data_IF_415397800863
#
_entry.id   IF_415397800863
#
_cell.length_a   1.000
_cell.length_b   1.000
_cell.length_c   1.000
_cell.angle_alpha   90.00
_cell.angle_beta   90.00
_cell.angle_gamma   90.00
#
_symmetry.space_group_name_H-M   'P 1'
#
loop_
_entity.id
_entity.type
_entity.pdbx_description
1 polymer ?
#
# COMPACT_ATOMS: atom_id res chain seq x y z
N UNK A 1 -1.57 31.54 30.51
CA UNK A 1 -2.46 30.56 29.69
C UNK A 1 -1.64 29.09 30.18
N UNK A 2 -2.38 28.13 30.71
CA UNK A 2 -1.80 27.04 31.05
C UNK A 2 -1.11 26.50 29.85
N UNK A 3 -0.29 25.82 29.83
CA UNK A 3 0.89 25.61 29.08
C UNK A 3 0.37 23.69 28.44
N UNK A 4 -0.63 24.16 28.09
CA UNK A 4 -1.18 22.83 27.21
C UNK A 4 -0.10 21.93 26.32
N UNK A 5 -0.07 20.52 26.21
CA UNK A 5 0.63 20.02 25.69
C UNK A 5 0.04 20.18 23.78
N UNK A 6 1.18 20.46 22.75
CA UNK A 6 0.68 20.08 21.71
C UNK A 6 0.30 19.08 20.44
N UNK A 7 -0.09 18.64 20.06
CA UNK A 7 -0.53 18.01 19.11
C UNK A 7 0.39 18.50 17.86
N UNK A 8 1.38 16.82 17.23
CA UNK A 8 1.84 16.99 16.23
C UNK A 8 1.19 16.64 14.81
N UNK A 9 1.63 17.24 14.24
CA UNK A 9 1.21 17.10 12.78
C UNK A 9 2.86 17.01 11.54
N UNK A 10 2.56 15.96 10.71
CA UNK A 10 3.35 16.02 9.55
C UNK A 10 2.95 16.61 8.91
N UNK A 11 3.79 17.77 7.92
CA UNK A 11 2.40 18.29 7.08
C UNK A 11 3.17 17.76 5.52
N UNK A 12 2.39 16.93 4.48
CA UNK A 12 3.10 16.61 3.17
C UNK A 12 2.61 18.06 2.27
N UNK A 13 3.54 18.42 1.16
CA UNK A 13 3.32 18.77 -0.08
C UNK A 13 4.00 18.32 -1.59
N UNK A 14 3.01 18.03 -2.49
CA UNK A 14 3.94 17.42 -3.45
C UNK A 14 3.04 18.23 -4.19
N UNK A 15 3.70 18.84 -5.57
CA UNK A 15 2.63 19.48 -7.14
C UNK A 15 1.46 20.05 -6.33
N UNK A 16 2.21 20.97 -5.91
CA UNK A 16 1.01 22.47 -5.34
C UNK A 16 -0.05 21.48 -4.60
N UNK A 17 -0.33 20.67 -4.23
CA UNK A 17 -1.28 19.72 -3.59
C UNK A 17 -0.77 19.72 -2.07
N UNK A 18 -1.37 19.97 -0.64
CA UNK A 18 -1.00 20.10 0.41
C UNK A 18 -1.96 18.71 1.41
N UNK A 19 -1.78 18.02 1.94
CA UNK A 19 -2.10 17.66 2.79
C UNK A 19 -1.23 17.29 4.59
N UNK A 20 -2.28 17.14 5.48
CA UNK A 20 -2.07 16.98 7.05
C UNK A 20 -1.95 15.26 7.93
N UNK A 21 -1.39 14.77 8.43
CA UNK A 21 -1.23 13.70 9.04
C UNK A 21 -0.88 13.75 10.53
N UNK A 22 -2.02 13.32 11.10
CA UNK A 22 -1.45 13.83 12.46
C UNK A 22 -0.82 12.65 12.94
N UNK A 23 0.37 12.92 14.13
CA UNK A 23 1.28 11.86 14.77
C UNK A 23 0.45 10.94 15.89
N UNK A 24 -0.27 11.78 16.58
CA UNK A 24 -1.11 11.47 17.56
C UNK A 24 0.08 11.36 18.81
N UNK A 25 1.20 12.05 18.77
CA UNK A 25 2.06 12.58 19.39
C UNK A 25 1.59 14.07 20.12
N UNK A 26 2.30 14.58 21.29
CA UNK A 26 2.00 15.68 22.07
C UNK A 26 3.63 16.03 22.36
N UNK A 27 3.77 17.24 22.40
CA UNK A 27 5.01 17.88 23.13
C UNK A 27 4.25 19.51 23.59
N UNK A 28 5.52 19.33 25.01
CA UNK A 28 5.54 20.89 25.47
C UNK A 28 6.34 21.64 24.35
N UNK A 29 5.41 22.88 24.58
CA UNK A 29 5.79 24.25 23.19
C UNK A 29 7.04 24.48 23.30
N UNK A 30 7.46 24.62 24.83
CA UNK A 30 8.99 25.05 25.28
C UNK A 30 10.10 23.76 24.99
N UNK A 31 9.85 22.77 24.55
CA UNK A 31 10.36 21.71 23.95
C UNK A 31 10.83 21.43 22.54
N UNK A 32 9.90 22.26 21.87
CA UNK A 32 9.47 22.30 20.42
C UNK A 32 10.97 23.15 19.79
N UNK A 33 11.54 22.51 18.79
CA UNK A 33 12.45 23.56 18.11
C UNK A 33 11.86 23.68 16.64
N UNK A 34 11.24 24.87 16.38
CA UNK A 34 10.61 25.34 14.81
C UNK A 34 11.21 25.22 13.79
N UNK A 35 12.50 25.77 14.05
CA UNK A 35 13.62 25.53 12.85
C UNK A 35 13.76 24.49 12.41
N UNK A 36 14.05 23.20 13.24
CA UNK A 36 14.28 21.78 12.76
C UNK A 36 12.90 21.23 12.59
N UNK A 37 11.86 21.44 13.16
CA UNK A 37 10.95 20.75 13.44
C UNK A 37 10.91 19.43 13.66
N UNK A 38 11.52 19.61 15.34
CA UNK A 38 11.58 18.71 16.36
C UNK A 38 11.77 18.73 17.48
N UNK A 39 11.71 17.71 18.31
CA UNK A 39 11.62 18.41 19.81
C UNK A 39 13.70 18.84 20.34
N UNK A 40 13.83 19.89 21.31
CA UNK A 40 14.65 20.05 21.77
C UNK A 40 15.62 18.76 22.18
N UNK A 41 16.84 18.52 22.26
CA UNK A 41 18.06 17.49 22.72
C UNK A 41 17.99 18.11 24.03
N UNK A 42 17.22 17.98 24.53
CA UNK A 42 17.46 18.19 26.03
C UNK A 42 17.37 16.87 27.44
N UNK A 43 16.58 15.78 27.02
CA UNK A 43 16.29 14.56 27.67
C UNK A 43 16.26 13.36 26.53
N UNK A 44 16.36 12.36 27.17
CA UNK A 44 16.02 11.00 26.43
C UNK A 44 14.89 10.89 25.89
N UNK A 45 13.55 11.17 26.51
CA UNK A 45 12.50 11.01 25.71
C UNK A 45 12.42 12.01 25.03
N UNK A 46 12.98 13.30 25.25
CA UNK A 46 12.93 14.48 23.82
C UNK A 46 13.60 13.81 22.38
N UNK A 47 14.76 12.83 22.61
CA UNK A 47 15.61 12.14 21.99
C UNK A 47 14.89 11.29 21.39
N UNK A 48 14.03 10.61 21.79
CA UNK A 48 13.55 9.65 21.36
C UNK A 48 12.23 10.00 20.78
N UNK A 49 11.43 11.07 21.12
CA UNK A 49 10.59 11.64 20.68
C UNK A 49 10.94 12.08 19.00
N UNK A 50 12.22 13.06 18.83
CA UNK A 50 12.70 13.56 17.74
C UNK A 50 13.19 11.91 16.92
N UNK A 51 13.53 11.28 17.22
CA UNK A 51 13.95 9.78 16.62
C UNK A 51 12.99 9.29 15.70
N UNK A 52 11.35 8.79 16.57
CA UNK A 52 10.59 9.08 16.34
C UNK A 52 9.62 9.82 14.79
N UNK A 53 9.89 11.24 15.01
CA UNK A 53 9.67 12.27 13.84
C UNK A 53 10.48 11.63 12.36
N UNK A 54 11.82 11.07 12.38
CA UNK A 54 12.87 11.53 11.61
C UNK A 54 12.49 9.99 11.00
N UNK A 55 11.93 8.68 11.63
CA UNK A 55 11.43 7.43 11.04
C UNK A 55 10.37 7.71 10.18
N UNK A 56 9.40 8.75 10.43
CA UNK A 56 8.01 9.01 10.17
C UNK A 56 8.54 9.65 8.99
N UNK A 57 9.19 10.49 8.93
CA UNK A 57 9.69 11.19 7.68
C UNK A 57 10.57 10.46 6.48
N UNK A 58 11.08 9.51 7.01
CA UNK A 58 12.12 8.74 6.22
C UNK A 58 10.86 7.73 5.39
N UNK A 59 10.03 7.28 6.12
CA UNK A 59 8.69 6.63 5.37
C UNK A 59 7.75 7.40 4.58
N UNK A 60 7.68 8.54 4.67
CA UNK A 60 6.91 9.49 3.96
C UNK A 60 7.97 9.74 2.56
N UNK A 61 9.38 9.71 2.80
CA UNK A 61 10.22 10.42 1.80
C UNK A 61 10.06 8.70 0.86
N UNK A 62 9.93 7.81 1.26
CA UNK A 62 9.95 6.26 0.63
C UNK A 62 9.07 6.01 -0.34
N UNK A 63 7.43 5.94 0.44
CA UNK A 63 6.09 6.16 -0.45
C UNK A 63 6.24 7.56 -1.89
N UNK A 64 6.82 8.80 -1.35
CA UNK A 64 6.75 9.49 -2.18
C UNK A 64 7.82 8.86 -3.41
N UNK A 65 8.71 8.43 -2.88
CA UNK A 65 9.62 7.75 -4.16
C UNK A 65 9.28 6.84 -5.06
N UNK A 66 8.58 6.09 -4.23
CA UNK A 66 7.82 4.49 -4.64
C UNK A 66 7.11 4.66 -5.74
N UNK A 67 5.82 6.04 -5.24
CA UNK A 67 4.91 6.97 -6.10
C UNK A 67 5.33 7.40 -7.26
N UNK A 68 6.65 7.87 -7.47
CA UNK A 68 7.03 8.74 -8.25
C UNK A 68 7.52 8.01 -9.25
N UNK A 69 8.16 6.36 -9.15
CA UNK A 69 8.90 5.70 -9.87
C UNK A 69 7.38 4.68 -10.59
N UNK A 70 6.74 5.20 -10.36
CA UNK A 70 5.26 4.83 -11.21
C UNK A 70 4.74 5.06 -13.03
N UNK A 71 4.99 6.44 -12.61
CA UNK A 71 4.94 7.48 -13.75
C UNK A 71 3.74 8.12 -13.87
N UNK A 72 2.70 7.90 -12.57
CA UNK A 72 1.14 8.93 -11.87
C UNK A 72 1.25 10.35 -11.96
N UNK A 73 0.11 10.93 -11.80
CA UNK A 73 0.15 12.55 -11.30
C UNK A 73 -0.09 12.41 -9.87
N UNK A 74 1.59 12.11 -9.07
CA UNK A 74 1.44 12.29 -7.39
C UNK A 74 1.10 13.33 -7.11
N UNK A 75 -0.09 13.04 -5.88
CA UNK A 75 -0.38 14.38 -5.27
C UNK A 75 -0.56 13.98 -3.84
N UNK A 76 -0.43 14.94 -2.93
CA UNK A 76 0.33 14.94 -1.30
C UNK A 76 -0.56 13.61 -1.12
N UNK A 77 -2.21 13.33 -0.89
CA UNK A 77 -3.19 12.48 -0.19
C UNK A 77 -2.67 11.09 -0.90
N UNK A 78 -2.63 10.88 -1.74
CA UNK A 78 -1.52 9.85 -2.59
C UNK A 78 -0.56 9.15 -1.52
N UNK A 79 0.07 10.17 -1.39
CA UNK A 79 1.49 9.52 -0.47
C UNK A 79 1.09 9.60 1.07
N UNK A 80 0.08 10.31 1.60
CA UNK A 80 -0.88 10.22 3.13
C UNK A 80 -1.26 8.81 3.20
N UNK A 81 -1.77 8.31 1.93
CA UNK A 81 -2.42 7.26 2.30
C UNK A 81 -1.50 6.30 1.57
N UNK A 82 -0.67 6.01 1.08
CA UNK A 82 0.25 4.78 1.20
C UNK A 82 0.96 4.72 2.26
N UNK A 83 1.71 5.69 3.02
CA UNK A 83 1.89 5.58 4.35
C UNK A 83 0.97 4.81 5.24
N UNK A 84 -0.60 5.42 5.16
CA UNK A 84 -1.59 5.02 6.34
C UNK A 84 -1.52 3.40 6.38
N UNK A 85 -1.63 2.91 4.38
CA UNK A 85 -1.93 1.83 4.51
C UNK A 85 -0.41 0.75 4.26
N UNK A 86 0.98 1.60 5.16
CA UNK A 86 2.03 0.92 4.94
C UNK A 86 2.27 -0.38 5.69
N UNK A 87 1.27 -0.32 6.54
CA UNK A 87 1.22 -1.55 7.68
C UNK A 87 -0.44 -2.65 7.51
N UNK A 88 -1.22 -2.13 5.92
CA UNK A 88 -2.30 -3.00 5.81
C UNK A 88 -1.51 -3.57 4.48
N UNK A 89 -1.47 -4.98 5.21
CA UNK A 89 -0.87 -5.99 3.98
C UNK A 89 -1.50 -5.55 2.72
N UNK A 90 -0.97 -4.91 2.38
CA UNK A 90 -1.46 -5.00 0.31
C UNK A 90 -2.35 -5.79 0.31
N UNK A 91 -3.40 -5.54 0.35
CA UNK A 91 -4.71 -6.36 0.17
C UNK A 91 -4.40 -7.77 -0.81
N UNK A 92 -3.39 -8.76 0.03
CA UNK A 92 -2.71 -9.77 -0.79
C UNK A 92 -3.57 -10.50 -1.40
N UNK A 93 -4.95 -10.41 -2.48
CA UNK A 93 -5.51 -11.87 -3.15
C UNK A 93 -4.39 -11.97 -3.56
N UNK A 94 -4.96 -12.76 -3.62
CA UNK A 94 -4.48 -14.13 -4.44
C UNK A 94 -4.92 -14.54 -5.83
N UNK A 95 -4.51 -14.88 -6.93
CA UNK A 95 -5.24 -15.04 -8.33
C UNK A 95 -6.68 -15.95 -8.07
N UNK A 96 -6.53 -16.88 -7.31
CA UNK A 96 -7.46 -18.04 -6.80
C UNK A 96 -8.49 -17.42 -6.14
N UNK A 97 -7.99 -16.59 -4.81
CA UNK A 97 -9.23 -15.72 -4.23
C UNK A 97 -10.13 -15.02 -4.89
N UNK A 98 -9.53 -13.83 -5.54
CA UNK A 98 -9.86 -13.05 -7.04
C UNK A 98 -11.04 -13.76 -7.30
N UNK A 99 -10.66 -15.67 -8.22
CA UNK A 99 -11.30 -16.08 -9.15
C UNK A 99 -12.46 -16.54 -8.22
N UNK A 100 -12.11 -17.31 -7.28
CA UNK A 100 -13.50 -17.46 -6.08
C UNK A 100 -14.60 -16.63 -5.93
N UNK A 101 -13.88 -15.13 -5.08
CA UNK A 101 -15.13 -14.25 -5.47
C UNK A 101 -15.79 -13.57 -6.36
N UNK A 102 -15.22 -13.65 -7.70
CA UNK A 102 -15.79 -13.33 -8.86
C UNK A 102 -16.82 -14.72 -9.38
N UNK A 103 -16.45 -15.40 -8.59
CA UNK A 103 -17.42 -17.34 -9.19
C UNK A 103 -18.50 -16.64 -8.37
N UNK A 104 -18.66 -16.45 -7.15
CA UNK A 104 -19.56 -16.23 -5.79
C UNK A 104 -20.03 -15.35 -6.77
N UNK A 105 -19.96 -14.39 -7.31
CA UNK A 105 -20.78 -13.09 -6.88
C UNK A 105 -21.99 -13.09 -8.38
N UNK A 106 -20.94 -13.85 -9.31
CA UNK A 106 -21.18 -13.98 -11.14
C UNK A 106 -22.27 -15.20 -11.21
N UNK A 107 -22.16 -16.02 -10.24
CA UNK A 107 -22.88 -17.42 -10.56
C UNK A 107 -24.39 -17.26 -10.56
N UNK A 108 -24.82 -16.01 -10.42
CA UNK A 108 -26.28 -15.66 -10.40
C UNK A 108 -26.86 -14.77 -11.49
N UNK A 109 -25.88 -14.20 -11.94
CA UNK A 109 -25.25 -13.41 -13.20
C UNK A 109 -25.24 -13.59 -14.15
N UNK A 110 -24.26 -14.49 -14.53
CA UNK A 110 -24.17 -15.25 -15.99
C UNK A 110 -24.93 -16.58 -16.45
N UNK A 111 -25.40 -16.20 -17.36
CA UNK A 111 -25.42 -17.71 -18.12
C UNK A 111 -25.10 -18.90 -17.54
N UNK A 112 -25.16 -19.96 -17.69
CA UNK A 112 -24.97 -21.39 -17.21
C UNK A 112 -23.70 -21.77 -17.82
N UNK A 113 -23.82 -21.96 -19.04
CA UNK A 113 -22.53 -21.71 -19.98
C UNK A 113 -21.32 -21.00 -20.11
N UNK A 114 -21.43 -19.70 -20.00
CA UNK A 114 -20.84 -18.87 -19.45
C UNK A 114 -20.14 -19.12 -18.43
N UNK A 115 -20.98 -19.36 -16.90
CA UNK A 115 -20.07 -19.63 -15.78
C UNK A 115 -18.82 -20.79 -15.91
N UNK A 116 -19.76 -21.80 -16.78
CA UNK A 116 -18.89 -23.01 -17.15
C UNK A 116 -17.77 -22.83 -17.64
N UNK A 117 -17.31 -21.92 -18.51
CA UNK A 117 -16.52 -21.18 -18.85
C UNK A 117 -15.58 -20.80 -18.29
N UNK A 118 -15.77 -20.31 -17.20
CA UNK A 118 -15.03 -19.49 -15.87
C UNK A 118 -14.18 -20.59 -15.48
N UNK A 119 -15.31 -21.43 -15.02
CA UNK A 119 -14.58 -22.52 -14.21
C UNK A 119 -13.50 -23.06 -15.06
N UNK A 120 -13.31 -23.26 -15.99
CA UNK A 120 -12.47 -23.62 -16.91
C UNK A 120 -11.24 -23.46 -16.91
N UNK A 121 -11.25 -22.11 -17.18
CA UNK A 121 -10.21 -21.06 -16.97
C UNK A 121 -9.55 -21.16 -15.50
N UNK A 122 -10.13 -21.03 -14.73
CA UNK A 122 -9.63 -21.38 -13.37
C UNK A 122 -9.04 -22.57 -13.71
N UNK A 123 -9.45 -23.86 -13.99
CA UNK A 123 -8.58 -25.00 -13.83
C UNK A 123 -7.28 -25.12 -14.58
N UNK A 124 -7.41 -24.35 -15.83
CA UNK A 124 -6.20 -24.10 -16.60
C UNK A 124 -5.84 -22.91 -15.48
N UNK A 125 -5.70 -21.87 -15.12
CA UNK A 125 -4.61 -21.28 -14.21
C UNK A 125 -4.50 -22.39 -13.05
N UNK A 126 -4.97 -22.80 -12.07
CA UNK A 126 -4.21 -23.73 -11.61
C UNK A 126 -3.32 -24.39 -12.08
N UNK A 127 -3.69 -25.11 -13.26
CA UNK A 127 -2.23 -26.20 -13.93
C UNK A 127 -1.27 -25.42 -14.26
N UNK A 128 -1.78 -24.05 -15.15
CA UNK A 128 -0.40 -23.61 -15.47
C UNK A 128 0.41 -22.94 -14.03
N UNK A 129 -0.12 -22.89 -13.29
CA UNK A 129 0.79 -22.49 -11.86
C UNK A 129 1.37 -23.37 -11.12
N UNK A 130 0.96 -24.58 -11.41
CA UNK A 130 1.41 -25.56 -10.52
C UNK A 130 2.92 -25.98 -11.23
N UNK A 131 2.53 -26.00 -12.86
CA UNK A 131 3.77 -26.34 -13.81
C UNK A 131 4.74 -25.56 -13.70
N UNK A 132 4.47 -23.73 -14.05
CA UNK A 132 5.13 -23.34 -14.12
C UNK A 132 6.12 -22.34 -12.74
N UNK A 133 4.89 -22.19 -11.51
CA UNK A 133 5.74 -21.64 -10.78
C UNK A 133 6.00 -22.69 -9.41
N UNK A 134 5.69 -23.82 -9.40
CA UNK A 134 5.76 -24.62 -8.35
C UNK A 134 4.92 -24.74 -7.26
N UNK A 135 3.66 -23.51 -7.57
CA UNK A 135 2.77 -23.39 -6.56
C UNK A 135 1.45 -23.43 -6.99
N UNK A 136 0.48 -23.51 -5.64
CA UNK A 136 -1.31 -23.99 -6.03
C UNK A 136 -1.88 -22.29 -6.36
N UNK A 137 -1.28 -21.35 -5.97
CA UNK A 137 -1.31 -19.72 -5.90
C UNK A 137 -0.81 -19.13 -6.20
N UNK A 138 -0.93 -17.07 -6.39
CA UNK A 138 -0.20 -16.63 -6.60
C UNK A 138 -0.55 -15.44 -6.43
N UNK A 139 0.08 -14.12 -5.48
CA UNK A 139 -0.29 -13.03 -5.15
C UNK A 139 -0.82 -12.27 -6.45
N UNK A 140 -1.89 -11.11 -6.50
CA UNK A 140 -1.90 -10.45 -7.73
C UNK A 140 -0.81 -9.29 -8.20
N UNK A 141 0.09 -8.79 -7.18
CA UNK A 141 0.82 -8.08 -7.88
C UNK A 141 1.75 -8.60 -8.13
N UNK A 142 2.25 -10.10 -8.02
CA UNK A 142 3.16 -10.45 -8.69
C UNK A 142 2.68 -11.15 -10.29
N UNK A 143 1.45 -10.92 -10.67
CA UNK A 143 1.17 -10.81 -12.14
C UNK A 143 1.63 -9.83 -13.32
N UNK A 144 2.85 -10.47 -13.53
CA UNK A 144 3.37 -9.58 -14.50
C UNK A 144 3.07 -9.69 -15.96
N UNK A 145 3.76 -8.89 -16.77
CA UNK A 145 3.01 -9.20 -18.56
C UNK A 145 3.94 -10.92 -19.01
N UNK A 146 4.85 -11.35 -18.11
CA UNK A 146 5.56 -12.69 -18.33
C UNK A 146 4.52 -13.66 -18.16
N UNK A 147 3.58 -13.20 -16.77
CA UNK A 147 2.53 -14.72 -16.70
C UNK A 147 1.39 -13.93 -17.56
N UNK A 148 0.61 -12.99 -17.90
CA UNK A 148 -0.04 -12.94 -19.04
C UNK A 148 0.20 -13.83 -20.44
N UNK A 149 1.70 -13.85 -21.02
CA UNK A 149 2.01 -14.17 -21.77
C UNK A 149 1.89 -15.75 -22.16
N UNK A 150 2.66 -16.23 -20.76
CA UNK A 150 2.78 -17.26 -20.54
C UNK A 150 1.50 -18.43 -20.28
N UNK A 151 0.70 -17.62 -19.94
CA UNK A 151 -0.70 -18.14 -19.77
C UNK A 151 -1.43 -18.42 -21.01
N UNK A 152 -1.44 -17.47 -21.93
CA UNK A 152 -1.74 -17.24 -22.50
C UNK A 152 -1.21 -18.52 -24.14
N UNK A 153 0.27 -18.85 -24.04
CA UNK A 153 1.03 -19.84 -24.65
C UNK A 153 0.29 -21.06 -24.36
N UNK A 154 -0.01 -21.21 -23.18
CA UNK A 154 0.24 -22.70 -22.36
C UNK A 154 -1.55 -23.20 -22.78
N UNK A 155 -2.41 -22.17 -23.28
CA UNK A 155 -3.81 -22.03 -23.11
C UNK A 155 -3.91 -23.19 -25.10
N UNK A 156 -3.21 -22.38 -25.56
CA UNK A 156 -3.04 -22.82 -26.74
C UNK A 156 -2.17 -23.88 -27.43
N UNK A 157 -1.42 -24.70 -26.52
CA UNK A 157 -0.82 -25.66 -26.87
C UNK A 157 -1.78 -26.95 -26.10
#
# INVERSE_FOLDING_TARGET
MPAGRWYVYARIVVNKTKCELGMKQQINPSDWNEAKGCAKNKSDELRRFSRYLEVVRAKLVRHYQQLRLGNEGINADMVKEAFLNDDKPAEQHSLMWLIGYHNEIMKTVLAPGTMKNYRTTESYLQLFIKKHYGTNDVLLRKLAFEFITGFEHYVRT
#
